data_IF_694732575799
#
_entry.id   IF_694732575799
#
_cell.length_a   1.000
_cell.length_b   1.000
_cell.length_c   1.000
_cell.angle_alpha   90.00
_cell.angle_beta   90.00
_cell.angle_gamma   90.00
#
_symmetry.space_group_name_H-M   'P 1'
#
loop_
_entity.id
_entity.type
_entity.pdbx_description
1 polymer ?
#
# COMPACT_ATOMS: atom_id res chain seq x y z
N UNK A 1 40.52 63.29 -58.40
CA UNK A 1 40.99 62.46 -57.31
C UNK A 1 39.43 61.90 -56.80
N UNK A 2 38.98 60.89 -56.89
CA UNK A 2 37.82 60.65 -56.93
C UNK A 2 37.86 59.14 -55.34
N UNK A 3 37.11 59.96 -54.25
CA UNK A 3 37.31 58.80 -53.24
C UNK A 3 36.32 58.23 -53.00
N UNK A 4 36.55 56.64 -53.15
CA UNK A 4 35.31 55.27 -53.14
C UNK A 4 35.18 55.28 -52.04
N UNK A 5 34.36 55.24 -51.13
CA UNK A 5 33.96 55.24 -49.70
C UNK A 5 33.12 53.56 -49.82
N UNK A 6 33.71 52.42 -49.16
CA UNK A 6 33.78 50.94 -48.99
C UNK A 6 32.47 51.16 -47.61
N UNK A 7 31.34 50.58 -47.99
CA UNK A 7 30.66 50.63 -46.69
C UNK A 7 30.67 48.90 -46.34
N UNK A 8 30.92 48.25 -45.32
CA UNK A 8 31.06 47.13 -44.78
C UNK A 8 29.68 46.57 -44.57
N UNK A 9 28.83 45.62 -44.77
CA UNK A 9 27.51 45.35 -44.43
C UNK A 9 27.99 44.08 -43.43
N UNK A 10 27.80 44.25 -41.94
CA UNK A 10 28.01 43.43 -40.95
C UNK A 10 26.22 42.51 -40.83
N UNK A 11 26.77 41.41 -41.38
CA UNK A 11 25.25 40.08 -41.29
C UNK A 11 25.68 39.86 -39.64
N UNK A 12 24.77 40.08 -39.00
CA UNK A 12 24.26 39.10 -37.96
C UNK A 12 23.30 38.65 -37.97
N UNK A 13 24.37 37.53 -37.79
CA UNK A 13 23.10 36.40 -37.46
C UNK A 13 22.44 35.81 -36.31
N UNK A 14 21.14 35.91 -36.40
CA UNK A 14 20.48 35.85 -35.73
C UNK A 14 19.77 34.16 -35.18
N UNK A 15 20.80 33.49 -34.01
CA UNK A 15 20.42 32.19 -33.77
C UNK A 15 19.38 32.13 -32.50
N UNK A 16 18.59 31.83 -33.15
CA UNK A 16 17.01 31.57 -32.95
C UNK A 16 17.31 30.44 -32.13
N UNK A 17 17.40 29.97 -30.59
CA UNK A 17 17.23 29.16 -29.98
C UNK A 17 15.99 28.58 -29.88
N UNK A 18 15.52 27.89 -29.98
CA UNK A 18 14.22 27.14 -30.35
C UNK A 18 14.36 26.13 -28.97
N UNK A 19 14.13 26.68 -27.94
CA UNK A 19 13.72 25.88 -26.15
C UNK A 19 12.73 25.01 -26.70
N UNK A 20 12.60 24.24 -27.32
CA UNK A 20 11.27 23.25 -27.12
C UNK A 20 11.14 23.00 -25.58
N UNK A 21 9.77 23.34 -24.96
CA UNK A 21 9.06 23.00 -24.13
C UNK A 21 8.80 21.45 -24.21
N UNK A 22 9.36 20.84 -23.65
CA UNK A 22 8.32 19.32 -23.65
C UNK A 22 6.89 20.11 -23.27
N UNK A 23 6.00 19.95 -23.71
CA UNK A 23 4.58 19.66 -23.25
C UNK A 23 4.77 18.35 -22.67
N UNK A 24 4.33 18.54 -21.54
CA UNK A 24 4.38 17.56 -20.61
C UNK A 24 2.64 16.53 -20.70
N UNK A 25 1.99 15.19 -21.43
CA UNK A 25 1.71 14.92 -22.17
C UNK A 25 0.43 14.64 -20.76
N UNK A 26 -0.76 15.21 -21.35
CA UNK A 26 -1.92 15.24 -20.43
C UNK A 26 -2.30 13.69 -19.49
N UNK A 27 -2.90 13.69 -18.35
CA UNK A 27 -3.19 12.22 -17.71
C UNK A 27 -4.44 12.04 -18.37
N UNK A 28 -3.93 10.44 -18.28
CA UNK A 28 -5.40 9.42 -18.81
C UNK A 28 -6.66 9.67 -17.95
N UNK A 29 -7.94 10.01 -18.89
CA UNK A 29 -8.73 9.75 -17.81
C UNK A 29 -9.55 8.35 -17.74
N UNK A 30 -9.01 7.64 -16.85
CA UNK A 30 -8.99 6.31 -16.35
C UNK A 30 -9.64 5.96 -15.00
N UNK A 31 -10.64 4.87 -14.89
CA UNK A 31 -11.00 4.37 -13.13
C UNK A 31 -9.97 3.93 -12.52
N UNK A 32 -8.66 3.79 -12.55
CA UNK A 32 -7.61 3.71 -12.15
C UNK A 32 -6.75 5.22 -11.92
N UNK A 33 -6.46 5.42 -11.00
CA UNK A 33 -5.82 6.63 -10.70
C UNK A 33 -4.09 6.22 -10.11
N UNK A 34 -3.33 7.60 -10.97
CA UNK A 34 -2.28 7.48 -10.01
C UNK A 34 -1.91 8.12 -8.96
N UNK A 35 -1.36 7.57 -8.06
CA UNK A 35 -1.04 7.81 -6.51
C UNK A 35 -0.75 9.26 -6.57
N UNK A 36 -0.68 9.85 -5.56
CA UNK A 36 -0.85 10.94 -5.19
C UNK A 36 0.66 11.30 -4.78
N UNK A 37 1.05 12.41 -5.15
CA UNK A 37 2.80 12.91 -4.21
C UNK A 37 2.70 12.31 -2.38
N UNK A 38 3.65 11.89 -1.64
CA UNK A 38 3.70 11.89 -0.57
C UNK A 38 2.73 12.91 -0.07
N UNK A 39 2.11 13.32 1.12
CA UNK A 39 1.25 14.59 1.82
C UNK A 39 2.42 14.86 2.51
N UNK A 40 2.49 16.17 2.64
CA UNK A 40 3.11 17.00 3.47
C UNK A 40 2.61 16.56 5.11
N UNK A 41 3.52 16.35 5.95
CA UNK A 41 3.45 16.08 7.23
C UNK A 41 4.57 16.51 7.74
N UNK A 42 4.01 17.34 9.23
CA UNK A 42 5.16 17.89 10.08
C UNK A 42 6.37 16.62 10.32
N UNK A 43 7.72 17.40 9.68
CA UNK A 43 9.11 16.20 9.69
C UNK A 43 8.92 15.97 11.16
N UNK A 44 8.85 16.49 12.16
CA UNK A 44 9.22 16.38 13.55
C UNK A 44 8.33 15.32 14.26
N UNK A 45 6.84 15.28 13.52
CA UNK A 45 6.10 14.33 14.19
C UNK A 45 6.71 13.00 13.53
N UNK A 46 6.55 13.41 11.52
CA UNK A 46 6.94 11.67 10.89
C UNK A 46 8.73 10.93 11.49
N UNK A 47 9.42 12.25 12.09
CA UNK A 47 10.72 11.53 12.50
C UNK A 47 9.99 10.62 13.86
N UNK A 48 9.64 10.95 15.15
CA UNK A 48 9.15 10.44 16.01
C UNK A 48 8.42 9.52 15.78
N UNK A 49 7.27 9.33 14.70
CA UNK A 49 6.64 8.68 14.29
C UNK A 49 7.67 7.43 13.72
N UNK A 50 8.57 7.04 12.94
CA UNK A 50 9.27 6.76 12.60
C UNK A 50 10.09 5.57 13.57
N UNK A 51 10.48 6.38 14.41
CA UNK A 51 10.79 5.97 15.69
C UNK A 51 10.49 5.08 16.56
N UNK A 52 8.93 5.67 16.60
CA UNK A 52 7.68 4.60 17.51
C UNK A 52 7.48 3.56 16.60
N UNK A 53 7.63 3.67 15.12
CA UNK A 53 7.33 2.39 14.42
C UNK A 53 8.89 1.47 14.43
N UNK A 54 9.82 1.24 14.50
CA UNK A 54 10.58 0.57 15.38
C UNK A 54 11.01 0.49 16.52
N UNK A 55 10.36 0.82 17.84
CA UNK A 55 10.35 0.95 19.03
C UNK A 55 9.50 -0.45 19.69
N UNK A 56 10.38 -1.54 19.77
CA UNK A 56 10.17 -2.86 20.60
C UNK A 56 9.63 -2.38 22.32
N UNK A 57 9.72 -1.30 22.56
CA UNK A 57 8.97 -1.17 24.06
C UNK A 57 7.30 -0.82 24.25
N UNK A 58 7.22 -0.77 22.79
CA UNK A 58 5.59 -0.42 22.10
C UNK A 58 4.80 -2.17 22.78
N UNK A 59 5.49 -2.83 22.79
CA UNK A 59 4.75 -4.61 22.92
C UNK A 59 5.37 -4.78 24.61
N UNK A 60 4.33 -5.91 24.63
CA UNK A 60 3.94 -5.93 26.42
C UNK A 60 5.47 -6.28 26.59
N UNK A 61 6.55 -7.06 26.39
CA UNK A 61 7.80 -7.55 26.47
C UNK A 61 9.12 -7.16 25.90
N UNK A 62 8.22 -5.66 25.68
CA UNK A 62 9.74 -5.30 24.53
C UNK A 62 10.55 -5.54 23.46
N UNK A 63 9.97 -6.93 22.89
CA UNK A 63 10.41 -7.41 21.86
C UNK A 63 9.99 -7.49 20.15
N UNK A 64 8.61 -6.82 20.26
CA UNK A 64 8.33 -6.79 18.84
C UNK A 64 7.97 -4.76 18.72
N UNK A 65 8.41 -4.60 17.51
CA UNK A 65 7.51 -3.54 16.79
C UNK A 65 7.25 -3.69 15.68
N UNK A 66 6.46 -2.79 14.76
CA UNK A 66 5.78 -2.91 13.72
C UNK A 66 6.39 -2.91 12.77
N UNK A 67 7.67 -2.66 12.97
CA UNK A 67 9.09 -3.09 11.65
C UNK A 67 8.85 -4.67 12.05
N UNK A 68 9.12 -5.55 12.98
CA UNK A 68 8.78 -6.68 13.46
C UNK A 68 8.43 -7.83 12.20
N UNK A 69 6.82 -7.22 11.48
CA UNK A 69 6.24 -7.18 10.89
C UNK A 69 6.16 -6.70 9.51
N UNK A 70 6.03 -5.37 9.27
CA UNK A 70 6.26 -4.65 8.28
C UNK A 70 7.20 -4.06 7.70
N UNK A 71 8.23 -5.28 7.20
CA UNK A 71 9.65 -5.15 6.66
C UNK A 71 9.50 -4.23 5.32
N UNK A 72 9.78 -2.90 5.50
CA UNK A 72 10.02 -1.59 4.40
C UNK A 72 10.10 -1.81 3.00
N UNK A 73 11.68 -2.88 3.63
CA UNK A 73 12.55 -2.84 2.37
C UNK A 73 12.28 -4.02 1.37
N UNK A 74 10.88 -4.79 2.22
CA UNK A 74 10.33 -6.30 1.31
C UNK A 74 8.86 -5.90 0.75
N UNK A 75 8.50 -4.79 0.34
CA UNK A 75 7.26 -4.40 0.38
C UNK A 75 6.19 -4.08 1.47
N UNK A 76 6.87 -3.98 2.64
CA UNK A 76 5.70 -3.34 3.61
C UNK A 76 5.08 -4.67 4.58
N UNK A 77 6.00 -5.85 4.12
CA UNK A 77 5.28 -7.08 4.57
C UNK A 77 6.29 -7.94 5.13
N UNK A 78 6.02 -9.01 6.00
CA UNK A 78 7.32 -10.15 6.35
C UNK A 78 7.24 -10.81 5.25
N UNK A 79 6.81 -11.19 4.55
CA UNK A 79 6.38 -11.93 3.07
C UNK A 79 6.12 -13.45 3.91
N UNK A 80 5.67 -13.81 4.78
CA UNK A 80 5.58 -14.90 5.71
C UNK A 80 3.84 -15.37 5.20
N UNK A 81 3.70 -16.78 5.58
CA UNK A 81 2.15 -16.83 5.21
C UNK A 81 1.91 -16.54 6.71
N UNK A 82 2.23 -16.14 7.78
CA UNK A 82 1.50 -15.26 9.15
C UNK A 82 2.98 -15.18 9.93
N UNK A 83 2.72 -14.27 10.29
CA UNK A 83 3.85 -13.35 11.02
C UNK A 83 3.75 -14.11 12.63
N UNK A 84 5.27 -14.13 13.23
CA UNK A 84 4.76 -14.71 14.49
C UNK A 84 5.06 -13.00 15.58
N UNK A 85 3.85 -13.04 16.41
CA UNK A 85 3.68 -12.07 17.28
C UNK A 85 4.16 -12.29 18.62
N UNK A 86 3.52 -12.07 19.32
CA UNK A 86 4.09 -11.87 20.71
C UNK A 86 4.29 -12.98 21.22
N UNK A 87 5.61 -13.34 22.27
CA UNK A 87 6.13 -15.05 22.34
C UNK A 87 6.33 -16.10 21.59
N UNK A 88 6.48 -15.20 19.91
CA UNK A 88 6.78 -16.33 18.71
C UNK A 88 5.03 -17.07 18.55
N UNK A 89 4.30 -16.63 18.94
CA UNK A 89 3.12 -17.04 18.21
C UNK A 89 2.44 -16.56 17.00
N UNK A 90 1.89 -17.59 16.19
CA UNK A 90 1.68 -17.04 14.86
C UNK A 90 0.27 -16.55 14.89
N UNK A 91 0.59 -15.07 14.26
CA UNK A 91 -0.92 -13.91 13.97
C UNK A 91 -1.94 -15.03 12.98
N UNK A 92 -2.87 -14.93 13.40
CA UNK A 92 -3.92 -16.04 12.86
C UNK A 92 -4.13 -15.48 11.44
N UNK A 93 -3.66 -14.06 10.56
CA UNK A 93 -4.22 -13.41 9.58
C UNK A 93 -2.68 -12.96 8.91
N UNK A 94 -2.67 -13.42 7.58
CA UNK A 94 -1.16 -12.82 6.46
C UNK A 94 -1.38 -11.29 7.21
N UNK A 95 -0.13 -10.93 6.99
CA UNK A 95 0.18 -9.21 7.65
C UNK A 95 -0.03 -8.53 6.53
N UNK A 96 -0.71 -8.35 5.95
CA UNK A 96 -0.83 -7.00 5.05
C UNK A 96 0.25 -5.74 4.54
N UNK A 97 0.96 -5.57 3.63
CA UNK A 97 1.60 -4.19 3.22
C UNK A 97 0.94 -3.03 4.18
N UNK A 98 1.93 -2.17 4.87
CA UNK A 98 1.85 -0.93 5.69
C UNK A 98 2.25 0.02 4.57
N UNK A 99 2.48 -0.15 3.07
CA UNK A 99 2.78 1.05 2.12
C UNK A 99 1.22 1.13 1.68
N UNK A 100 0.77 2.35 1.32
CA UNK A 100 -0.13 2.74 0.99
C UNK A 100 -1.66 3.02 1.83
N UNK A 101 -1.09 2.19 3.05
CA UNK A 101 -2.24 1.87 4.10
C UNK A 101 -3.68 2.87 4.42
N UNK A 102 -2.62 4.39 4.39
CA UNK A 102 -3.29 5.60 4.68
C UNK A 102 -4.35 5.77 3.42
N UNK A 103 -4.45 5.30 2.42
CA UNK A 103 -5.62 5.29 1.08
C UNK A 103 -6.33 4.28 1.55
N UNK A 104 -6.50 3.32 2.10
CA UNK A 104 -7.65 2.48 2.44
C UNK A 104 -8.53 2.79 3.45
N UNK A 105 -10.14 3.18 2.77
CA UNK A 105 -11.45 3.22 3.35
C UNK A 105 -11.14 2.87 5.09
N UNK A 106 -10.88 1.44 4.72
CA UNK A 106 -11.12 1.31 6.18
C UNK A 106 -10.11 -0.22 6.29
N UNK A 107 -9.50 -0.47 7.85
CA UNK A 107 -8.08 -0.88 8.22
C UNK A 107 -8.28 -2.29 8.82
N UNK A 108 -7.33 -2.57 8.39
CA UNK A 108 -7.69 -5.00 8.79
C UNK A 108 -8.25 -5.43 7.82
N UNK A 109 -8.16 -6.83 7.35
CA UNK A 109 -9.23 -7.70 6.25
C UNK A 109 -10.16 -7.52 6.59
N UNK A 110 -11.21 -7.69 7.71
CA UNK A 110 -12.65 -6.88 8.15
C UNK A 110 -12.97 -6.02 8.11
N UNK A 111 -12.11 -4.77 7.62
CA UNK A 111 -12.73 -3.23 7.90
C UNK A 111 -13.30 -2.98 9.14
N UNK A 112 -12.74 -3.41 10.40
CA UNK A 112 -13.37 -3.20 11.33
C UNK A 112 -12.95 -1.72 12.10
N UNK A 113 -11.60 -1.09 11.23
CA UNK A 113 -11.59 -0.24 11.88
C UNK A 113 -11.62 1.09 10.75
N UNK A 114 -11.89 2.26 10.83
CA UNK A 114 -11.80 3.39 9.73
C UNK A 114 -10.53 4.26 9.66
N UNK A 115 -9.62 4.31 10.76
CA UNK A 115 -8.16 4.99 10.74
C UNK A 115 -7.38 4.23 11.24
N UNK A 116 -5.85 4.93 10.69
CA UNK A 116 -4.75 4.34 11.02
C UNK A 116 -4.79 4.76 12.71
N UNK A 117 -4.77 5.44 13.06
CA UNK A 117 -4.74 5.67 14.51
C UNK A 117 -5.72 4.51 15.86
N UNK A 118 -6.77 4.26 15.13
CA UNK A 118 -7.77 3.09 15.40
C UNK A 118 -7.04 1.64 15.36
N UNK A 119 -6.53 1.81 13.82
CA UNK A 119 -6.20 0.05 13.43
C UNK A 119 -4.15 0.07 14.49
N UNK A 120 -3.86 1.27 14.62
CA UNK A 120 -1.93 1.03 15.91
C UNK A 120 -2.84 0.79 17.12
N UNK A 121 -4.08 1.24 17.56
CA UNK A 121 -4.36 1.08 18.69
C UNK A 121 -4.84 -0.21 18.45
N UNK A 122 -5.57 -0.96 17.98
CA UNK A 122 -6.03 -2.54 17.85
C UNK A 122 -4.66 -3.92 17.54
N UNK A 123 -3.86 -3.24 16.62
CA UNK A 123 -2.39 -3.81 16.91
C UNK A 123 -1.62 -3.92 18.43
N UNK A 124 -1.79 -2.91 19.18
CA UNK A 124 -1.14 -2.55 20.07
C UNK A 124 -1.66 -3.67 21.02
N UNK A 125 -2.87 -3.32 21.21
CA UNK A 125 -3.46 -4.48 22.68
C UNK A 125 -3.70 -5.75 21.82
N UNK A 126 -3.92 -6.09 20.53
CA UNK A 126 -4.41 -7.54 20.42
C UNK A 126 -2.96 -8.56 20.94
N UNK A 127 -3.65 -9.38 21.69
CA UNK A 127 -3.03 -10.40 22.79
C UNK A 127 -2.34 -11.21 21.77
N UNK A 128 -2.67 -11.51 20.39
CA UNK A 128 -1.38 -12.37 19.74
C UNK A 128 -0.54 -11.41 18.79
N UNK A 129 -0.95 -10.12 18.66
CA UNK A 129 0.20 -9.10 18.27
C UNK A 129 1.23 -8.86 19.20
N UNK A 130 0.90 -7.66 19.39
CA UNK A 130 1.84 -6.54 20.56
C UNK A 130 1.76 -6.88 21.96
N UNK A 131 0.20 -7.19 22.58
CA UNK A 131 -0.44 -7.74 23.27
C UNK A 131 -0.11 -6.33 24.96
N UNK A 132 0.47 -5.17 24.51
CA UNK A 132 0.60 -4.11 25.73
C UNK A 132 -0.81 -3.45 25.67
N UNK A 133 -0.80 -2.39 26.79
CA UNK A 133 -1.52 -1.58 26.98
C UNK A 133 -0.76 -0.03 27.14
N UNK A 134 -1.81 0.68 26.97
CA UNK A 134 -1.52 2.07 26.87
C UNK A 134 -0.76 2.90 28.37
N UNK A 135 -1.24 2.46 29.36
CA UNK A 135 -0.12 2.80 30.55
C UNK A 135 0.80 2.22 30.53
N UNK A 136 1.26 1.04 30.51
CA UNK A 136 3.02 0.60 30.28
C UNK A 136 3.53 1.26 29.02
N UNK A 137 2.77 1.65 28.13
CA UNK A 137 3.79 2.59 26.39
C UNK A 137 4.17 3.70 27.19
N UNK A 138 2.92 4.55 27.51
CA UNK A 138 3.19 6.01 28.13
C UNK A 138 4.39 5.76 29.26
N UNK A 139 4.19 4.91 30.50
CA UNK A 139 5.49 4.01 31.48
C UNK A 139 6.65 4.31 30.81
N UNK A 140 6.56 3.03 29.80
CA UNK A 140 8.05 2.89 28.95
C UNK A 140 8.48 3.96 28.42
N UNK A 141 7.74 4.79 27.57
CA UNK A 141 8.57 5.71 26.74
C UNK A 141 8.94 7.02 27.70
N UNK A 142 8.03 8.04 28.83
CA UNK A 142 8.35 8.51 29.68
C UNK A 142 9.53 8.21 30.24
N UNK A 143 10.09 6.79 30.84
CA UNK A 143 10.95 6.43 31.66
C UNK A 143 12.34 6.80 30.97
N UNK A 144 12.49 7.13 29.15
CA UNK A 144 13.39 7.23 28.74
C UNK A 144 13.59 9.00 28.57
N UNK A 145 14.89 9.43 28.82
CA UNK A 145 14.86 10.83 28.29
C UNK A 145 15.07 11.07 26.91
N UNK A 146 15.41 10.55 25.92
CA UNK A 146 14.92 10.81 24.56
C UNK A 146 13.52 10.75 24.01
N UNK A 147 12.56 9.89 24.26
CA UNK A 147 11.27 9.90 23.69
C UNK A 147 10.74 11.46 24.90
N UNK A 148 11.14 11.53 25.85
CA UNK A 148 10.22 12.80 26.17
C UNK A 148 10.66 14.01 25.81
N UNK A 149 12.88 13.97 25.38
CA UNK A 149 12.66 15.31 25.07
C UNK A 149 12.05 14.97 23.50
N UNK A 150 11.98 13.89 22.78
CA UNK A 150 11.46 14.26 21.12
C UNK A 150 9.90 14.04 21.62
N UNK A 151 8.93 13.91 22.16
CA UNK A 151 7.41 14.57 22.37
C UNK A 151 7.35 15.97 22.53
N UNK A 152 8.55 16.53 23.78
CA UNK A 152 8.02 17.69 24.15
C UNK A 152 8.56 18.76 22.96
N UNK A 153 9.27 18.22 21.72
CA UNK A 153 9.38 19.02 20.82
C UNK A 153 8.17 19.28 19.73
N UNK A 154 7.38 18.44 19.86
CA UNK A 154 6.37 17.94 19.22
C UNK A 154 4.65 18.36 19.51
N UNK A 155 4.74 17.88 20.71
CA UNK A 155 3.34 17.43 21.76
C UNK A 155 3.50 18.79 23.09
N UNK A 156 2.83 19.89 23.54
CA UNK A 156 3.19 20.39 24.47
C UNK A 156 2.84 19.77 25.62
N UNK A 157 1.80 18.33 25.96
CA UNK A 157 1.81 17.70 26.44
C UNK A 157 2.39 16.17 26.93
N UNK A 158 3.46 16.20 26.12
CA UNK A 158 4.11 15.45 26.16
C UNK A 158 3.44 13.49 25.63
N UNK A 159 4.23 12.84 26.21
CA UNK A 159 4.25 11.53 26.17
C UNK A 159 2.46 11.11 26.40
N UNK A 160 1.84 10.42 25.58
CA UNK A 160 0.17 10.29 25.96
C UNK A 160 -0.50 9.09 24.55
N UNK A 161 -1.19 8.24 24.83
CA UNK A 161 -1.77 7.34 23.82
C UNK A 161 -1.64 8.02 22.50
N UNK A 162 -2.59 9.18 22.65
CA UNK A 162 -3.00 9.82 21.40
C UNK A 162 -1.57 10.61 20.70
N UNK A 163 -0.92 11.03 21.25
CA UNK A 163 0.22 11.27 20.42
C UNK A 163 0.99 10.31 20.20
N UNK A 164 1.43 9.30 20.90
CA UNK A 164 1.97 7.95 20.37
C UNK A 164 1.11 7.75 18.78
N UNK A 165 -0.51 7.40 19.47
CA UNK A 165 -1.21 7.40 17.41
C UNK A 165 -0.77 8.48 16.84
N UNK A 166 -0.75 9.51 17.03
CA UNK A 166 -0.70 10.65 15.79
C UNK A 166 0.25 10.51 15.06
N UNK A 167 1.80 10.03 16.02
CA UNK A 167 2.98 10.11 15.31
C UNK A 167 3.07 9.18 14.64
N UNK A 168 2.95 7.84 14.84
CA UNK A 168 2.90 6.74 13.84
C UNK A 168 1.84 7.06 13.10
N UNK A 169 0.84 7.37 12.84
CA UNK A 169 -0.58 7.77 11.69
C UNK A 169 0.50 8.80 10.99
N UNK A 170 1.12 9.33 11.51
CA UNK A 170 1.40 10.94 10.73
C UNK A 170 2.96 10.03 9.71
N UNK A 171 4.05 9.01 10.56
CA UNK A 171 4.85 8.28 9.88
C UNK A 171 3.92 7.16 8.86
N UNK A 172 2.98 7.11 9.14
CA UNK A 172 2.47 5.74 7.80
C UNK A 172 1.93 6.60 6.67
N UNK A 173 1.09 7.88 6.74
CA UNK A 173 1.21 8.50 5.49
C UNK A 173 1.78 8.87 4.87
N UNK A 174 3.16 8.96 4.84
CA UNK A 174 4.40 9.13 4.68
C UNK A 174 4.73 7.76 3.41
N UNK A 175 4.45 6.29 4.11
CA UNK A 175 4.79 5.40 3.79
C UNK A 175 3.28 4.87 2.29
N UNK A 176 3.34 6.01 1.47
CA UNK A 176 3.33 6.00 0.25
C UNK A 176 4.64 5.22 -1.25
N UNK A 177 4.30 4.83 -1.68
CA UNK A 177 5.05 4.57 -3.36
C UNK A 177 4.35 4.39 -3.96
N UNK A 178 4.86 5.82 -4.75
CA UNK A 178 4.51 6.52 -5.91
C UNK A 178 5.37 5.94 -7.22
N UNK A 179 4.99 6.69 -8.27
CA UNK A 179 6.29 6.55 -9.60
C UNK A 179 6.02 4.79 -9.99
N UNK A 180 5.10 3.98 -9.46
CA UNK A 180 5.10 2.44 -10.69
C UNK A 180 4.99 3.42 -11.99
N UNK A 181 5.66 2.20 -12.61
CA UNK A 181 5.70 2.51 -14.15
C UNK A 181 3.89 2.73 -14.70
N UNK A 182 2.86 2.17 -13.94
CA UNK A 182 1.53 2.65 -14.15
C UNK A 182 1.09 4.23 -13.87
N UNK A 183 1.86 3.93 -12.87
CA UNK A 183 1.53 5.17 -12.56
C UNK A 183 2.03 6.82 -13.48
N UNK A 184 3.37 6.38 -14.08
CA UNK A 184 3.91 6.77 -15.14
C UNK A 184 3.04 6.89 -16.51
N UNK A 185 2.48 5.88 -16.64
CA UNK A 185 1.59 5.33 -17.63
C UNK A 185 0.37 6.69 -17.30
N UNK A 186 -0.25 6.26 -16.40
CA UNK A 186 -1.26 7.67 -16.01
C UNK A 186 -1.26 8.68 -16.25
N UNK A 187 -0.14 9.33 -16.38
CA UNK A 187 0.59 10.79 -16.07
C UNK A 187 0.95 10.95 -17.48
N UNK A 188 0.63 9.93 -18.46
CA UNK A 188 0.31 10.19 -19.99
C UNK A 188 2.14 9.92 -20.70
N UNK A 189 2.79 8.95 -19.55
CA UNK A 189 3.60 8.81 -20.35
C UNK A 189 3.60 6.91 -20.99
N UNK A 190 3.13 6.98 -22.29
CA UNK A 190 2.22 5.92 -22.78
C UNK A 190 3.78 4.80 -22.90
N UNK A 191 4.52 5.30 -23.48
CA UNK A 191 5.77 4.67 -23.74
C UNK A 191 6.51 3.85 -22.47
N UNK A 192 5.74 4.35 -21.28
CA UNK A 192 7.17 3.35 -20.18
C UNK A 192 6.28 1.83 -20.36
N UNK A 193 5.09 1.68 -20.37
CA UNK A 193 4.86 0.47 -20.60
C UNK A 193 4.63 -0.46 -21.85
N UNK A 194 5.41 -1.74 -21.64
CA UNK A 194 5.26 -2.82 -23.01
C UNK A 194 3.55 -2.82 -23.67
N UNK A 195 3.95 -3.12 -24.93
CA UNK A 195 2.48 -3.53 -25.54
C UNK A 195 1.95 -4.61 -24.83
N UNK A 196 2.59 -5.94 -24.26
CA UNK A 196 1.87 -6.75 -23.49
C UNK A 196 1.47 -6.11 -22.12
N UNK A 197 2.04 -5.35 -21.67
CA UNK A 197 1.32 -4.54 -20.03
C UNK A 197 0.38 -3.80 -20.31
N UNK A 198 0.55 -3.28 -21.24
CA UNK A 198 -0.85 -2.52 -22.38
C UNK A 198 -2.16 -3.40 -22.23
N UNK A 199 -2.03 -5.00 -23.26
CA UNK A 199 -3.19 -5.97 -23.07
C UNK A 199 -3.23 -6.10 -22.03
N UNK A 200 -2.74 -6.26 -20.96
CA UNK A 200 -2.62 -7.06 -19.58
C UNK A 200 -3.49 -6.15 -18.80
N UNK A 201 -3.56 -4.46 -19.24
CA UNK A 201 -4.30 -3.00 -18.17
C UNK A 201 -6.10 -3.92 -19.12
N UNK A 202 -5.81 -3.73 -20.36
CA UNK A 202 -6.85 -4.23 -21.17
C UNK A 202 -7.58 -5.48 -20.90
N UNK A 203 -6.96 -6.20 -20.02
CA UNK A 203 -7.63 -7.57 -20.12
C UNK A 203 -8.21 -7.36 -18.65
N UNK A 204 -7.58 -7.12 -18.09
CA UNK A 204 -7.81 -6.58 -16.31
C UNK A 204 -9.31 -5.73 -16.35
N UNK A 205 -9.59 -4.78 -17.35
CA UNK A 205 -10.61 -4.09 -17.03
C UNK A 205 -11.88 -5.21 -17.83
N UNK A 206 -11.30 -5.64 -18.98
CA UNK A 206 -12.60 -6.66 -19.82
C UNK A 206 -13.09 -7.92 -19.11
N UNK A 207 -12.37 -8.45 -18.12
CA UNK A 207 -12.83 -9.49 -17.54
C UNK A 207 -13.18 -8.79 -16.25
N UNK A 208 -13.33 -7.91 -15.77
CA UNK A 208 -14.18 -6.99 -14.79
C UNK A 208 -13.47 -7.19 -13.60
N UNK A 209 -12.26 -7.33 -13.20
CA UNK A 209 -11.25 -7.25 -12.20
C UNK A 209 -11.53 -5.82 -11.92
N UNK A 210 -11.59 -4.65 -12.50
CA UNK A 210 -11.71 -3.12 -12.12
C UNK A 210 -12.80 -3.01 -10.88
N UNK A 211 -13.86 -3.83 -11.41
CA UNK A 211 -15.32 -3.57 -10.73
C UNK A 211 -14.52 -3.64 -8.91
N UNK A 212 -13.86 -3.96 -8.37
CA UNK A 212 -13.49 -4.05 -7.12
C UNK A 212 -12.23 -3.08 -6.93
N UNK A 213 -11.18 -3.62 -8.05
CA UNK A 213 -10.00 -3.37 -7.67
C UNK A 213 -9.86 -1.60 -8.60
N UNK A 214 -10.00 -0.57 -8.45
CA UNK A 214 -10.08 0.39 -8.75
C UNK A 214 -9.70 1.89 -7.49
N UNK A 215 -9.97 2.74 -8.28
CA UNK A 215 -9.13 4.22 -8.20
C UNK A 215 -7.77 4.28 -7.45
N UNK A 216 -7.51 5.31 -6.76
CA UNK A 216 -6.15 5.75 -6.47
C UNK A 216 -5.19 4.66 -5.89
N UNK A 217 -6.08 3.64 -5.02
CA UNK A 217 -5.22 2.49 -4.32
C UNK A 217 -5.31 1.02 -5.00
N UNK A 218 -6.03 1.06 -6.04
CA UNK A 218 -6.44 -0.17 -6.98
C UNK A 218 -6.80 -1.31 -6.05
N UNK A 219 -8.16 -1.00 -4.88
CA UNK A 219 -8.60 -1.15 -3.96
C UNK A 219 -8.66 -0.63 -2.87
N UNK A 220 -8.70 -1.52 -1.43
CA UNK A 220 -8.83 -0.79 -0.79
C UNK A 220 -10.25 0.13 -0.50
N UNK A 221 -10.97 0.14 -0.99
CA UNK A 221 -12.30 1.14 -1.35
C UNK A 221 -13.48 0.48 -0.82
N UNK A 222 -13.73 -0.68 -0.78
CA UNK A 222 -15.05 -1.82 -1.26
C UNK A 222 -14.43 -3.05 0.23
N UNK A 223 -15.80 -3.16 0.70
CA UNK A 223 -16.01 -4.41 1.31
C UNK A 223 -16.33 -5.56 0.25
N UNK A 224 -16.13 -6.56 -0.16
CA UNK A 224 -16.92 -7.45 -0.86
C UNK A 224 -16.19 -8.93 -0.16
N UNK A 225 -17.63 -9.71 -0.72
CA UNK A 225 -17.85 -11.04 -0.55
C UNK A 225 -16.77 -12.23 -1.25
N UNK A 226 -15.70 -12.60 -0.32
CA UNK A 226 -14.62 -13.65 -1.20
C UNK A 226 -15.41 -14.66 -1.79
N UNK A 227 -15.45 -15.23 -2.99
CA UNK A 227 -16.07 -16.21 -3.59
C UNK A 227 -17.79 -15.97 -4.19
N UNK A 228 -17.95 -14.95 -4.67
CA UNK A 228 -18.95 -14.58 -5.14
C UNK A 228 -19.60 -15.88 -5.97
N UNK A 229 -19.22 -15.96 -6.97
CA UNK A 229 -19.53 -16.92 -8.25
C UNK A 229 -18.93 -18.52 -8.23
N UNK A 230 -18.39 -18.62 -6.55
CA UNK A 230 -18.14 -20.26 -6.20
C UNK A 230 -17.62 -20.27 -4.73
N UNK A 231 -17.76 -21.21 -3.87
CA UNK A 231 -17.78 -21.70 -2.73
C UNK A 231 -16.40 -21.64 -2.60
N UNK A 232 -15.19 -20.75 -2.66
CA UNK A 232 -13.92 -20.81 -2.52
C UNK A 232 -13.37 -21.28 -1.08
N UNK A 233 -14.07 -21.43 -0.47
CA UNK A 233 -13.75 -21.85 1.36
C UNK A 233 -14.07 -23.52 1.49
N UNK A 234 -15.01 -24.11 1.19
CA UNK A 234 -15.34 -25.38 0.98
C UNK A 234 -14.34 -25.82 -0.61
N UNK A 235 -14.13 -25.41 -1.43
CA UNK A 235 -13.27 -25.86 -2.55
C UNK A 235 -11.64 -25.76 -1.83
N UNK A 236 -11.60 -24.86 -1.33
CA UNK A 236 -9.99 -25.02 -0.47
C UNK A 236 -9.82 -25.62 0.53
N UNK A 237 -10.89 -26.78 1.64
CA UNK A 237 -10.71 -27.12 2.76
C UNK A 237 -10.36 -26.50 3.94
N UNK A 238 -10.28 -26.91 4.93
CA UNK A 238 -9.60 -26.97 6.18
C UNK A 238 -10.70 -25.99 6.58
N UNK A 239 -11.60 -25.37 6.90
CA UNK A 239 -11.84 -23.97 7.27
C UNK A 239 -11.21 -23.38 8.61
N UNK A 240 -11.23 -22.22 8.72
CA UNK A 240 -10.32 -21.41 9.94
C UNK A 240 -11.46 -20.45 9.96
N UNK A 241 -11.80 -20.11 11.82
CA UNK A 241 -12.42 -18.56 11.86
C UNK A 241 -11.86 -17.59 11.46
N UNK A 242 -10.98 -16.93 11.08
CA UNK A 242 -10.91 -15.83 10.02
C UNK A 242 -11.46 -16.06 8.76
N UNK A 243 -12.02 -17.14 8.30
CA UNK A 243 -12.89 -16.84 7.13
C UNK A 243 -14.20 -16.83 6.92
N UNK A 244 -14.63 -16.60 8.17
CA UNK A 244 -15.68 -15.73 8.49
C UNK A 244 -15.87 -14.07 7.92
N UNK A 245 -14.70 -14.01 8.20
CA UNK A 245 -14.17 -12.28 7.94
C UNK A 245 -14.93 -11.65 8.42
N UNK A 246 -15.59 -10.39 7.80
CA UNK A 246 -16.78 -9.09 8.18
C UNK A 246 -17.67 -10.13 9.56
N UNK A 247 -18.31 -11.44 9.21
CA UNK A 247 -19.13 -11.87 9.92
C UNK A 247 -18.82 -12.16 11.43
N UNK A 248 -17.49 -11.88 11.75
CA UNK A 248 -16.59 -12.32 13.45
C UNK A 248 -17.43 -10.90 13.52
N UNK A 249 -17.30 -9.59 12.95
CA UNK A 249 -17.57 -8.23 13.70
C UNK A 249 -18.97 -8.16 14.07
N UNK A 250 -19.94 -8.50 12.93
CA UNK A 250 -21.37 -8.26 13.15
C UNK A 250 -22.48 -9.38 13.25
N UNK A 251 -21.87 -10.63 13.85
CA UNK A 251 -22.97 -11.97 13.30
C UNK A 251 -23.75 -11.87 12.18
N UNK A 252 -23.94 -10.88 11.27
CA UNK A 252 -24.60 -10.92 10.25
C UNK A 252 -24.55 -11.65 9.11
N UNK A 253 -25.31 -12.54 8.69
CA UNK A 253 -25.06 -13.61 7.59
C UNK A 253 -24.59 -13.06 5.92
N UNK A 254 -24.60 -11.81 5.80
CA UNK A 254 -24.70 -11.15 4.76
C UNK A 254 -23.18 -10.69 4.75
N UNK A 255 -22.57 -10.41 5.92
CA UNK A 255 -21.30 -10.31 6.03
C UNK A 255 -20.17 -11.22 6.25
N UNK A 256 -20.56 -12.95 5.84
CA UNK A 256 -20.07 -14.04 5.82
C UNK A 256 -19.01 -14.43 4.78
N UNK A 257 -17.52 -13.99 5.03
CA UNK A 257 -17.09 -14.29 4.06
C UNK A 257 -16.56 -12.74 3.62
N UNK A 258 -17.16 -11.98 4.42
CA UNK A 258 -16.50 -10.41 3.45
C UNK A 258 -15.46 -9.75 4.11
N UNK A 259 -14.53 -9.47 2.91
CA UNK A 259 -13.41 -8.81 3.52
C UNK A 259 -13.02 -7.07 2.40
N UNK A 260 -12.44 -7.11 3.23
CA UNK A 260 -11.82 -5.51 2.67
C UNK A 260 -11.03 -6.05 1.29
N UNK A 261 -11.83 -5.56 0.24
CA UNK A 261 -10.81 -5.40 -0.95
C UNK A 261 -9.35 -4.61 -0.88
N UNK A 262 -8.47 -5.50 -0.83
CA UNK A 262 -6.96 -5.24 -1.01
C UNK A 262 -6.61 -4.18 -1.79
N UNK A 263 -5.66 -3.44 -1.46
CA UNK A 263 -5.13 -2.84 -2.50
C UNK A 263 -3.97 -3.90 -3.46
N UNK A 264 -3.66 -3.27 -4.81
CA UNK A 264 -2.99 -4.29 -5.67
C UNK A 264 -1.74 -3.46 -6.06
N UNK A 265 -1.83 -2.62 -5.18
CA UNK A 265 -0.21 -2.02 -5.18
C UNK A 265 0.88 -2.46 -4.77
N UNK A 266 1.87 -2.45 -5.44
CA UNK A 266 3.22 -3.52 -4.41
C UNK A 266 2.74 -5.11 -4.78
N UNK A 267 1.19 -5.63 -5.72
CA UNK A 267 1.13 -6.94 -5.11
C UNK A 267 2.14 -7.53 -5.70
N UNK A 268 3.17 -7.12 -6.71
CA UNK A 268 4.33 -8.44 -7.15
C UNK A 268 5.40 -8.54 -6.38
N UNK A 269 5.02 -8.19 -5.06
CA UNK A 269 6.41 -8.29 -4.20
C UNK A 269 5.66 -8.33 -2.52
N UNK A 270 4.53 -8.36 -2.82
CA UNK A 270 3.67 -9.24 -1.10
C UNK A 270 3.13 -10.36 -1.20
N UNK A 271 3.85 -11.46 -1.85
CA UNK A 271 3.19 -12.52 -1.65
C UNK A 271 3.82 -13.45 -0.18
N UNK A 272 3.08 -14.47 0.13
CA UNK A 272 1.90 -15.04 0.20
C UNK A 272 0.59 -14.57 -0.13
N UNK A 273 -0.71 -14.55 -1.04
CA UNK A 273 -1.85 -14.00 -0.92
C UNK A 273 -3.24 -14.60 -0.32
N UNK A 274 -4.36 -13.54 -0.35
CA UNK A 274 -5.69 -13.83 0.45
C UNK A 274 -5.14 -13.90 2.13
N UNK A 275 -6.07 -13.86 3.16
CA UNK A 275 -5.85 -13.06 4.65
C UNK A 275 -5.22 -14.41 5.03
N UNK A 276 -5.24 -15.64 4.39
CA UNK A 276 -4.95 -16.78 4.66
C UNK A 276 -3.60 -17.38 4.28
N UNK A 277 -3.13 -16.42 3.40
CA UNK A 277 -1.82 -17.20 2.85
C UNK A 277 -1.98 -18.35 1.92
N UNK A 278 -2.96 -18.51 1.28
CA UNK A 278 -3.33 -20.18 0.65
C UNK A 278 -2.84 -19.98 -0.54
N UNK A 279 -3.37 -18.28 -1.37
CA UNK A 279 -2.12 -18.19 -2.91
C UNK A 279 -0.73 -18.23 -2.77
N UNK A 280 0.32 -18.90 -2.85
CA UNK A 280 1.73 -19.01 -2.79
C UNK A 280 2.22 -17.73 -4.13
N UNK A 281 1.71 -17.98 -4.93
CA UNK A 281 2.30 -17.01 -6.23
C UNK A 281 1.15 -15.98 -6.92
N UNK A 282 1.85 -15.32 -7.24
CA UNK A 282 0.68 -14.17 -7.97
C UNK A 282 -0.16 -14.97 -9.27
N UNK A 283 0.22 -16.13 -9.87
CA UNK A 283 -0.41 -16.73 -10.50
C UNK A 283 -1.46 -17.87 -9.89
N UNK A 284 -0.78 -18.08 -8.69
CA UNK A 284 -2.40 -19.06 -7.74
C UNK A 284 -3.40 -17.80 -7.67
N UNK A 285 -3.02 -16.71 -7.16
CA UNK A 285 -4.26 -15.81 -6.58
C UNK A 285 -4.88 -14.84 -7.97
N UNK A 286 -4.04 -14.99 -8.82
CA UNK A 286 -4.92 -15.02 -10.18
C UNK A 286 -6.19 -15.81 -10.55
N UNK A 287 -5.85 -16.70 -10.43
CA UNK A 287 -6.11 -18.12 -10.86
C UNK A 287 -7.70 -18.27 -9.67
N UNK A 288 -7.68 -18.48 -8.51
CA UNK A 288 -8.63 -18.01 -7.40
C UNK A 288 -9.62 -17.12 -7.89
N UNK A 289 -8.63 -15.83 -8.26
CA UNK A 289 -9.58 -14.40 -8.59
C UNK A 289 -10.19 -15.02 -9.84
N UNK A 290 -10.33 -15.58 -10.56
CA UNK A 290 -11.02 -16.07 -12.14
C UNK A 290 -11.95 -16.77 -11.77
N UNK A 291 -11.65 -18.10 -10.78
CA UNK A 291 -12.38 -18.72 -10.74
C UNK A 291 -13.78 -19.29 -9.69
N UNK A 292 -13.26 -18.13 -8.58
CA UNK A 292 -14.15 -18.32 -7.55
C UNK A 292 -14.45 -16.91 -7.07
N UNK A 293 -14.07 -15.77 -7.78
CA UNK A 293 -14.77 -14.24 -8.18
C UNK A 293 -15.30 -14.10 -8.94
N UNK A 294 -14.89 -14.20 -10.45
CA UNK A 294 -15.75 -13.86 -11.76
C UNK A 294 -16.59 -14.88 -12.37
N UNK A 295 -15.91 -16.50 -12.06
CA UNK A 295 -16.46 -17.25 -12.54
C UNK A 295 -16.74 -17.72 -13.96
N UNK A 296 -14.92 -16.88 -14.17
CA UNK A 296 -14.83 -17.32 -15.80
C UNK A 296 -13.47 -18.01 -15.67
N UNK A 297 -13.23 -18.59 -17.19
CA UNK A 297 -12.13 -19.34 -17.26
C UNK A 297 -11.05 -18.64 -18.00
N UNK A 298 -10.05 -17.72 -17.80
CA UNK A 298 -9.19 -17.21 -19.65
C UNK A 298 -8.36 -18.57 -20.05
N UNK A 299 -7.71 -17.51 -20.92
CA UNK A 299 -6.83 -18.32 -21.39
C UNK A 299 -5.37 -17.91 -20.58
N UNK A 300 -4.54 -18.92 -21.25
CA UNK A 300 -3.31 -18.84 -20.34
C UNK A 300 -2.59 -17.36 -20.49
N UNK A 301 -2.78 -17.50 -22.27
CA UNK A 301 -2.19 -15.78 -22.60
C UNK A 301 -2.66 -14.50 -21.88
N UNK A 302 -4.48 -14.64 -21.53
CA UNK A 302 -4.97 -13.75 -20.35
C UNK A 302 -4.26 -13.60 -19.33
N UNK A 303 -3.81 -14.92 -18.64
CA UNK A 303 -3.81 -14.47 -17.20
C UNK A 303 -1.91 -14.06 -17.18
N UNK A 304 -1.39 -14.40 -18.29
CA UNK A 304 -0.08 -13.86 -18.12
C UNK A 304 0.01 -12.50 -18.89
N UNK A 305 -0.69 -11.97 -19.30
CA UNK A 305 -0.92 -10.32 -19.54
C UNK A 305 -1.52 -9.77 -18.64
N UNK A 306 -2.05 -10.32 -17.69
CA UNK A 306 -2.78 -9.34 -16.66
C UNK A 306 -1.77 -9.57 -15.38
N UNK A 307 -0.94 -10.75 -15.45
CA UNK A 307 -0.07 -10.73 -14.31
C UNK A 307 1.00 -9.80 -14.58
N UNK A 308 1.81 -9.51 -16.19
CA UNK A 308 2.59 -8.79 -16.48
C UNK A 308 2.41 -7.42 -16.44
N UNK A 309 1.20 -6.67 -16.21
CA UNK A 309 0.50 -5.50 -15.75
C UNK A 309 0.46 -5.59 -14.81
N UNK A 310 -0.36 -6.62 -13.45
CA UNK A 310 -0.05 -6.24 -12.43
C UNK A 310 1.35 -5.97 -11.31
N UNK A 311 2.46 -6.61 -12.27
CA UNK A 311 4.14 -6.01 -11.80
C UNK A 311 4.32 -5.25 -12.15
N UNK A 312 3.80 -4.26 -13.03
CA UNK A 312 3.72 -2.82 -13.22
C UNK A 312 3.24 -1.51 -12.07
N UNK A 313 2.47 -2.41 -11.23
CA UNK A 313 1.66 -1.61 -10.22
C UNK A 313 2.91 -1.77 -8.93
N UNK A 314 4.09 -1.92 -9.21
CA UNK A 314 5.08 -2.17 -8.02
C UNK A 314 5.83 -0.35 -8.24
N UNK A 315 5.44 0.31 -6.90
CA UNK A 315 5.81 1.33 -7.07
C UNK A 315 7.65 1.68 -6.27
N UNK A 316 7.88 3.03 -6.01
CA UNK A 316 9.22 3.06 -5.06
C UNK A 316 8.82 3.72 -3.90
N UNK A 317 10.11 3.27 -2.95
CA UNK A 317 9.90 3.90 -1.67
C UNK A 317 11.57 4.33 -1.32
N UNK A 318 11.92 5.72 -0.60
CA UNK A 318 12.82 6.45 -0.76
C UNK A 318 13.99 6.77 -1.92
N UNK A 319 13.19 6.79 -2.87
CA UNK A 319 13.52 6.53 -4.18
C UNK A 319 14.26 5.53 -5.34
N UNK A 320 13.86 4.12 -4.46
CA UNK A 320 13.92 3.19 -5.11
C UNK A 320 12.50 2.20 -5.73
N UNK A 321 12.64 1.29 -6.60
CA UNK A 321 11.89 0.28 -6.40
C UNK A 321 12.07 -0.67 -5.58
N UNK A 322 10.66 -0.92 -5.37
CA UNK A 322 10.46 -2.13 -4.25
C UNK A 322 10.77 -3.22 -4.35
#
# INVERSE_FOLDING_TARGET
MSNVSTTRFSLVLALCLCTGAALAAAPLDEALKALPSVPLQDPAKVELGRRLFNEPRLSANNSLSCASCHHLETGGADNKPFSLGLDGKPVPLNTPTVFNASLNFKQFWDGRVDTLQAQIEHALIGPVEMASDWKAVEYNLSAHPDYQRAFAQVYADGVSAANVQDALASYERTLLTPNSRFDQYLLGNTEILTIKEKYGYQRFKEYGCIACHQGVNIGGNMLQKFGVMGDYFKARGNPVESDLGRYLLTGDEEDRHVFKVPSLRNVAVTAPYFHDASAKTLEDAVDVMFKYQLGRTPSQEDKELIIQFLRTLTGEWAGKPL
#
